data_IF_488854225159
#
_entry.id   IF_488854225159
#
_cell.length_a   1.000
_cell.length_b   1.000
_cell.length_c   1.000
_cell.angle_alpha   90.00
_cell.angle_beta   90.00
_cell.angle_gamma   90.00
#
_symmetry.space_group_name_H-M   'P 1'
#
loop_
_entity.id
_entity.type
_entity.pdbx_description
1 polymer ?
#
# COMPACT_ATOMS: atom_id res chain seq x y z
N UNK A 1 -18.24 5.40 4.09
CA UNK A 1 -17.46 4.32 3.98
C UNK A 1 -16.10 4.17 4.69
N UNK A 2 -16.09 3.02 5.73
CA UNK A 2 -15.54 2.82 7.07
C UNK A 2 -13.97 2.54 6.32
N UNK A 3 -12.97 2.83 7.21
CA UNK A 3 -11.84 2.49 7.29
C UNK A 3 -11.31 1.35 7.95
N UNK A 4 -10.62 0.60 6.95
CA UNK A 4 -9.95 -0.94 8.01
C UNK A 4 -9.39 -0.92 9.17
N UNK A 5 -10.11 -1.37 10.12
CA UNK A 5 -10.15 -1.17 11.76
C UNK A 5 -10.70 -0.26 12.34
N UNK A 6 -11.65 0.49 11.63
CA UNK A 6 -12.09 1.98 12.26
C UNK A 6 -10.67 3.00 11.91
N UNK A 7 -9.83 2.27 11.54
CA UNK A 7 -8.73 3.92 11.13
C UNK A 7 -7.95 3.58 12.57
N UNK A 8 -7.62 2.21 13.47
CA UNK A 8 -7.21 2.05 14.55
C UNK A 8 -5.92 2.37 14.76
N UNK A 9 -5.04 1.97 12.76
CA UNK A 9 -3.74 1.57 12.76
C UNK A 9 -3.19 2.71 11.71
N UNK A 10 -4.17 3.96 11.20
CA UNK A 10 -3.55 4.52 10.37
C UNK A 10 -2.33 5.23 11.17
N UNK A 11 -1.69 6.09 10.36
CA UNK A 11 -1.21 6.10 9.13
C UNK A 11 -1.03 4.70 7.89
N UNK A 12 -0.63 3.77 8.87
CA UNK A 12 -0.05 2.67 7.68
C UNK A 12 -0.81 1.80 7.23
N UNK A 13 -2.26 1.61 7.47
CA UNK A 13 -3.21 1.10 6.46
C UNK A 13 -4.03 2.03 6.07
N UNK A 14 -3.52 3.11 5.61
CA UNK A 14 -4.47 4.46 4.87
C UNK A 14 -4.43 3.91 3.10
N UNK A 15 -2.79 3.65 2.83
CA UNK A 15 -2.20 3.11 1.57
C UNK A 15 -1.77 1.57 2.26
N UNK A 16 -1.97 0.61 1.01
CA UNK A 16 -2.07 -0.51 1.03
C UNK A 16 -1.55 -1.05 -0.32
N UNK A 17 -0.12 -1.82 -0.69
CA UNK A 17 0.28 -2.34 -1.67
C UNK A 17 -0.28 -3.63 -2.19
N UNK A 18 -0.40 -3.96 -3.33
CA UNK A 18 -0.93 -5.43 -3.43
C UNK A 18 0.20 -5.68 -4.64
N UNK A 19 0.18 -7.27 -4.99
CA UNK A 19 0.92 -7.80 -5.76
C UNK A 19 0.27 -9.12 -6.18
N UNK A 20 -0.55 -9.43 -7.20
CA UNK A 20 -1.10 -10.14 -7.90
C UNK A 20 0.21 -11.73 -7.78
N UNK A 21 0.65 -12.11 -6.50
CA UNK A 21 1.57 -13.28 -6.47
C UNK A 21 1.19 -13.55 -5.32
N UNK A 22 1.92 -14.78 -5.03
CA UNK A 22 2.08 -15.84 -3.73
C UNK A 22 2.97 -14.54 -2.75
N UNK A 23 3.00 -14.96 -1.65
CA UNK A 23 3.43 -14.01 -0.26
C UNK A 23 5.03 -14.79 -0.79
N UNK A 24 5.48 -15.78 -0.63
CA UNK A 24 6.74 -16.07 -0.41
C UNK A 24 7.80 -15.68 -1.58
N UNK A 25 7.25 -15.60 -2.76
CA UNK A 25 7.84 -14.84 -4.29
C UNK A 25 7.77 -13.53 -3.76
N UNK A 26 7.35 -12.82 -3.62
CA UNK A 26 6.81 -11.33 -3.41
C UNK A 26 8.05 -10.80 -2.03
N UNK A 27 8.54 -12.26 -0.71
CA UNK A 27 9.17 -11.56 -0.08
C UNK A 27 10.81 -12.23 -0.33
N UNK A 28 10.77 -13.10 -1.22
CA UNK A 28 11.80 -13.50 -1.88
C UNK A 28 12.24 -12.22 -2.98
N UNK A 29 11.54 -11.93 -3.87
CA UNK A 29 11.80 -10.60 -5.02
C UNK A 29 12.19 -9.44 -3.90
N UNK A 30 11.59 -9.03 -2.25
CA UNK A 30 12.14 -7.98 -1.97
C UNK A 30 13.27 -8.23 -0.99
N UNK A 31 13.05 -9.46 -0.72
CA UNK A 31 14.20 -9.82 0.23
C UNK A 31 15.99 -9.62 -1.01
N UNK A 32 15.40 -10.19 -2.28
CA UNK A 32 17.11 -10.02 -3.48
C UNK A 32 17.07 -8.69 -3.93
N UNK A 33 16.08 -7.60 -3.91
CA UNK A 33 16.63 -6.26 -3.89
C UNK A 33 16.72 -5.43 -3.13
N UNK A 34 16.40 -5.42 -1.91
CA UNK A 34 16.66 -4.55 -0.84
C UNK A 34 18.11 -5.09 -0.31
N UNK A 35 18.29 -6.64 -0.51
CA UNK A 35 19.59 -7.18 0.06
C UNK A 35 20.80 -6.40 -0.15
N UNK A 36 20.51 -6.32 -1.90
CA UNK A 36 21.67 -5.45 -2.90
C UNK A 36 21.72 -4.20 -2.77
N UNK A 37 20.60 -3.76 -2.56
CA UNK A 37 20.04 -1.63 -2.13
C UNK A 37 21.04 -1.74 -1.15
N UNK A 38 20.76 -2.43 0.23
CA UNK A 38 21.33 -2.11 1.69
C UNK A 38 22.36 -2.81 1.92
N UNK A 39 22.81 -3.82 1.40
CA UNK A 39 24.35 -4.34 1.47
C UNK A 39 25.30 -3.34 1.82
N UNK A 40 25.29 -2.36 0.87
CA UNK A 40 26.40 -1.60 0.87
C UNK A 40 26.06 -0.13 1.84
N UNK A 41 25.31 -0.44 2.91
CA UNK A 41 25.51 0.38 3.97
C UNK A 41 25.64 -0.26 5.09
N UNK A 42 26.24 -1.58 4.75
CA UNK A 42 25.79 -2.42 5.84
C UNK A 42 24.86 -2.57 6.86
N UNK A 43 23.71 -2.70 5.89
CA UNK A 43 22.70 -3.17 6.48
C UNK A 43 22.33 -4.06 5.72
N UNK A 44 21.53 -4.72 6.92
CA UNK A 44 21.02 -6.89 7.06
C UNK A 44 19.73 -6.41 6.68
N UNK A 45 19.16 -7.91 6.39
CA UNK A 45 17.52 -7.94 6.16
C UNK A 45 17.33 -9.26 6.51
N UNK A 46 16.28 -9.69 7.61
CA UNK A 46 15.70 -10.71 8.27
C UNK A 46 14.44 -11.09 7.61
N UNK A 47 13.69 -11.88 7.46
CA UNK A 47 12.29 -12.40 7.37
C UNK A 47 11.88 -13.42 8.35
N UNK A 48 10.49 -12.91 9.15
CA UNK A 48 10.12 -13.64 10.23
C UNK A 48 8.51 -13.98 9.65
N UNK A 49 8.18 -15.48 9.95
CA UNK A 49 7.24 -15.49 9.43
C UNK A 49 5.73 -16.24 10.24
N UNK A 50 5.01 -15.88 10.39
CA UNK A 50 4.35 -16.10 11.61
C UNK A 50 2.47 -16.44 11.36
N UNK A 51 1.90 -17.05 11.85
CA UNK A 51 0.43 -17.51 11.34
C UNK A 51 -0.19 -16.87 12.90
N UNK A 52 -0.48 -15.26 12.04
CA UNK A 52 -1.19 -13.81 13.10
C UNK A 52 -2.15 -13.31 12.12
N UNK A 53 -3.49 -12.76 12.64
CA UNK A 53 -4.43 -12.20 11.66
C UNK A 53 -3.17 -10.62 11.65
N UNK A 54 -4.22 -10.16 10.54
CA UNK A 54 -3.70 -8.65 10.86
C UNK A 54 -3.87 -7.81 11.64
N UNK A 55 -4.15 -7.88 12.31
CA UNK A 55 -4.89 -6.94 13.46
C UNK A 55 -3.03 -7.06 14.51
N UNK A 56 -2.69 -8.73 14.75
CA UNK A 56 -1.74 -8.94 15.55
C UNK A 56 -0.50 -8.49 14.54
N UNK A 57 -0.46 -9.00 13.34
CA UNK A 57 0.65 -8.91 12.98
C UNK A 57 1.11 -6.90 12.41
N UNK A 58 -0.13 -5.88 12.60
CA UNK A 58 0.27 -4.43 12.22
C UNK A 58 1.28 -4.38 12.99
N UNK A 59 1.01 -4.13 14.45
CA UNK A 59 1.72 -3.49 15.75
C UNK A 59 3.28 -3.94 15.72
N UNK A 60 3.79 -5.15 15.00
CA UNK A 60 4.89 -5.25 15.14
C UNK A 60 5.03 -4.34 13.81
N UNK A 61 4.55 -3.30 13.22
CA UNK A 61 5.14 -2.60 12.24
C UNK A 61 5.96 -1.04 13.39
N UNK A 62 6.07 -1.40 14.52
CA UNK A 62 6.04 -0.06 15.30
C UNK A 62 7.79 -0.33 15.84
N UNK A 63 8.71 0.82 15.91
CA UNK A 63 8.31 1.76 15.18
C UNK A 63 8.21 2.63 13.84
N UNK A 64 7.22 3.27 14.13
CA UNK A 64 6.87 3.81 12.58
C UNK A 64 8.48 4.75 12.72
N UNK A 65 9.03 4.63 11.36
CA UNK A 65 10.35 5.58 10.98
C UNK A 65 9.73 6.56 9.99
N UNK A 66 10.76 8.21 9.79
CA UNK A 66 10.78 8.91 8.68
C UNK A 66 12.12 8.40 8.00
N UNK A 67 12.47 8.90 6.52
CA UNK A 67 13.50 9.01 6.15
C UNK A 67 13.51 7.79 5.70
N UNK A 68 13.48 6.79 6.27
CA UNK A 68 13.20 5.12 5.61
C UNK A 68 12.65 4.35 6.11
N UNK A 69 12.15 3.38 5.52
CA UNK A 69 11.16 2.18 6.44
C UNK A 69 12.29 1.40 6.74
N UNK A 70 11.87 0.50 7.73
CA UNK A 70 12.77 -0.53 8.34
C UNK A 70 12.00 -1.56 8.55
N UNK A 71 10.42 -1.79 8.74
CA UNK A 71 9.40 -3.10 8.63
C UNK A 71 8.75 -2.85 7.69
N UNK A 72 8.59 -4.26 7.27
CA UNK A 72 7.56 -4.35 5.85
C UNK A 72 6.66 -5.82 6.17
N UNK A 73 5.55 -5.77 6.16
CA UNK A 73 4.65 -7.30 6.06
C UNK A 73 4.19 -6.88 4.81
N UNK A 74 4.21 -8.56 4.50
CA UNK A 74 3.57 -9.35 3.37
C UNK A 74 2.76 -9.93 3.65
N UNK A 75 1.66 -9.86 3.77
CA UNK A 75 -0.12 -10.37 3.98
C UNK A 75 -0.47 -11.22 3.12
N UNK A 76 -0.72 -12.62 2.88
CA UNK A 76 -1.71 -12.89 2.48
C UNK A 76 -3.21 -12.67 2.23
N UNK A 77 -3.73 -12.79 0.98
CA UNK A 77 -5.11 -12.25 1.13
C UNK A 77 -6.36 -13.80 0.81
N UNK A 78 -7.39 -12.92 0.99
CA UNK A 78 -8.58 -14.29 0.42
C UNK A 78 -8.82 -14.58 -1.31
N UNK A 79 -8.13 -13.74 -2.16
CA UNK A 79 -7.50 -13.83 -3.29
C UNK A 79 -6.12 -14.79 -3.44
N UNK A 80 -6.25 -14.24 -5.15
CA UNK A 80 -4.43 -14.14 -5.64
C UNK A 80 -3.45 -13.26 -5.01
N UNK A 81 -3.55 -11.95 -4.47
CA UNK A 81 -3.25 -11.01 -4.30
C UNK A 81 -2.43 -10.77 -2.69
N UNK A 82 -0.95 -10.70 -2.49
CA UNK A 82 -0.24 -10.31 -1.28
C UNK A 82 -0.45 -8.75 -1.37
N UNK A 83 -0.44 -8.43 0.01
CA UNK A 83 -0.86 -6.93 0.78
C UNK A 83 0.42 -6.47 0.98
N UNK A 84 0.65 -5.42 1.03
CA UNK A 84 2.04 -4.76 1.50
C UNK A 84 1.92 -3.84 2.38
N UNK A 85 2.54 -3.46 3.67
CA UNK A 85 2.41 -2.46 4.21
C UNK A 85 3.90 -2.26 4.85
N UNK A 86 4.20 -0.77 5.23
CA UNK A 86 5.38 -0.36 5.57
C UNK A 86 5.06 0.07 7.08
N UNK A 87 6.32 0.24 7.86
CA UNK A 87 6.22 1.11 8.72
C UNK A 87 6.63 2.67 8.55
N UNK A 88 5.72 3.27 7.60
CA UNK A 88 6.51 4.68 7.65
C UNK A 88 5.11 5.72 8.12
N UNK A 89 5.52 6.74 9.26
CA UNK A 89 5.19 7.37 9.95
C UNK A 89 3.87 8.23 8.95
N UNK A 90 4.16 8.57 7.59
CA UNK A 90 3.35 9.07 7.06
C UNK A 90 2.32 8.07 6.03
N UNK A 91 2.38 7.59 6.59
CA UNK A 91 1.75 5.79 5.85
C UNK A 91 2.99 5.07 4.95
N UNK A 92 2.38 3.91 4.48
CA UNK A 92 3.21 3.14 3.38
C UNK A 92 3.36 3.94 2.27
N UNK A 93 4.67 3.56 2.06
CA UNK A 93 5.32 3.89 0.77
C UNK A 93 5.56 2.74 -0.37
N UNK A 94 3.88 2.63 -0.84
CA UNK A 94 3.81 0.98 -1.98
C UNK A 94 4.21 1.82 -2.83
N UNK A 95 4.42 2.72 -3.37
CA UNK A 95 4.55 3.93 -4.66
C UNK A 95 5.76 2.89 -5.75
N UNK A 96 7.02 3.08 -5.18
CA UNK A 96 8.09 2.39 -5.46
C UNK A 96 8.49 1.34 -5.07
N UNK A 97 7.84 0.46 -4.13
CA UNK A 97 7.77 -0.74 -4.13
C UNK A 97 6.71 -1.77 -4.23
N UNK A 98 5.56 -1.33 -4.80
CA UNK A 98 4.64 -1.94 -5.86
C UNK A 98 5.23 -2.12 -7.38
N UNK A 99 5.39 -0.76 -7.33
CA UNK A 99 5.76 -0.84 -8.94
C UNK A 99 7.11 -1.80 -9.34
N UNK A 100 8.35 -1.27 -8.63
CA UNK A 100 9.30 -2.50 -8.89
C UNK A 100 9.17 -3.51 -8.85
N UNK A 101 8.48 -4.06 -8.09
CA UNK A 101 8.06 -5.94 -7.48
C UNK A 101 7.12 -6.39 -8.69
N UNK A 102 6.26 -5.19 -9.02
CA UNK A 102 5.35 -5.96 -9.82
C UNK A 102 6.59 -6.28 -11.42
N UNK A 103 7.48 -5.47 -11.64
CA UNK A 103 8.13 -5.69 -12.88
C UNK A 103 9.02 -6.89 -12.76
N UNK A 104 9.91 -7.04 -10.85
CA UNK A 104 10.77 -7.70 -11.52
C UNK A 104 10.36 -9.04 -11.17
N UNK A 105 8.79 -9.38 -10.30
CA UNK A 105 7.83 -10.77 -10.54
C UNK A 105 7.35 -11.05 -11.76
N UNK A 106 7.30 -10.14 -12.58
CA UNK A 106 6.23 -10.52 -14.14
C UNK A 106 4.53 -10.80 -13.55
N UNK A 107 4.34 -9.75 -12.66
CA UNK A 107 2.93 -9.90 -12.27
C UNK A 107 2.35 -8.79 -12.11
N UNK A 108 0.37 -8.44 -11.70
CA UNK A 108 0.15 -7.23 -11.86
C UNK A 108 0.14 -6.72 -9.98
N UNK A 109 0.39 -5.44 -10.33
CA UNK A 109 0.90 -4.39 -9.13
C UNK A 109 -0.89 -3.46 -8.37
N UNK A 110 -0.89 -3.45 -7.33
CA UNK A 110 -1.87 -2.13 -6.83
C UNK A 110 -1.38 -1.45 -6.12
N UNK A 111 -1.56 0.01 -6.05
CA UNK A 111 -1.30 1.22 -4.58
C UNK A 111 -2.45 1.35 -5.05
N UNK A 112 -3.50 1.13 -3.52
CA UNK A 112 -4.82 1.79 -3.41
C UNK A 112 -4.80 2.53 -1.66
N UNK A 113 -4.97 3.94 -1.82
CA UNK A 113 -4.89 4.84 -0.92
C UNK A 113 -6.41 5.25 -0.72
N UNK A 114 -7.05 5.32 1.02
CA UNK A 114 -7.67 5.77 1.74
C UNK A 114 -7.72 6.89 2.72
N UNK A 115 -8.04 8.11 2.73
CA UNK A 115 -7.47 8.56 3.74
C UNK A 115 -8.99 9.88 3.93
N UNK A 116 -9.79 9.43 4.35
CA UNK A 116 -11.04 10.68 4.58
C UNK A 116 -10.95 12.11 5.23
N UNK A 117 -12.05 12.86 4.81
CA UNK A 117 -11.59 14.38 4.74
C UNK A 117 -11.82 14.59 6.19
N UNK A 118 -12.55 13.70 7.16
CA UNK A 118 -12.85 13.94 8.91
C UNK A 118 -11.79 13.75 9.33
N UNK A 119 -10.77 13.38 8.87
CA UNK A 119 -8.92 12.79 9.55
C UNK A 119 -8.23 13.88 9.82
N UNK A 120 -8.32 13.90 11.52
CA UNK A 120 -7.37 15.53 11.92
C UNK A 120 -6.23 15.13 11.52
N UNK A 121 -5.34 16.30 10.68
CA UNK A 121 -3.74 16.00 10.69
C UNK A 121 -3.47 15.39 9.86
N UNK A 122 -3.83 15.15 8.22
CA UNK A 122 -3.97 14.73 7.39
C UNK A 122 -4.53 14.97 6.19
N UNK A 123 -4.22 15.05 4.67
CA UNK A 123 -4.53 15.46 4.03
C UNK A 123 -5.12 14.57 3.48
N UNK A 124 -7.12 14.34 2.91
CA UNK A 124 -7.32 13.78 2.31
C UNK A 124 -7.17 13.29 1.29
N UNK A 125 -7.16 11.41 0.89
CA UNK A 125 -6.63 11.19 -0.57
C UNK A 125 -7.68 9.99 -0.87
N UNK A 126 -7.79 9.70 -2.53
CA UNK A 126 -8.51 8.86 -2.88
C UNK A 126 -7.52 8.44 -4.24
N UNK A 127 -6.72 7.41 -4.06
CA UNK A 127 -5.93 6.99 -5.01
C UNK A 127 -5.69 5.87 -5.53
N UNK A 128 -6.30 5.00 -6.53
CA UNK A 128 -6.09 4.25 -7.11
C UNK A 128 -5.08 4.11 -8.28
N UNK A 129 -3.64 3.07 -8.07
CA UNK A 129 -2.78 2.43 -9.30
C UNK A 129 -2.76 1.49 -9.72
N UNK A 130 -2.12 1.17 -11.20
CA UNK A 130 -2.52 -0.33 -11.73
C UNK A 130 -1.05 -0.04 -12.26
N UNK A 131 -0.19 -1.12 -12.00
CA UNK A 131 1.18 -1.35 -12.34
C UNK A 131 0.86 -2.82 -13.50
N UNK A 132 1.63 -3.33 -14.27
CA UNK A 132 1.92 -4.50 -15.22
C UNK A 132 3.24 -5.20 -15.10
N UNK A 133 3.89 -6.15 -15.60
CA UNK A 133 4.66 -6.31 -15.62
C UNK A 133 5.64 -5.74 -16.22
N UNK A 134 5.07 -5.28 -17.47
CA UNK A 134 6.26 -4.39 -18.58
C UNK A 134 6.22 -2.99 -18.46
N UNK A 135 7.15 -2.31 -19.28
CA UNK A 135 7.43 -1.03 -18.91
C UNK A 135 6.89 -0.37 -19.75
N UNK A 136 6.07 1.36 -19.79
CA UNK A 136 5.42 2.10 -20.41
C UNK A 136 6.18 3.28 -20.19
N UNK A 137 5.58 4.32 -20.78
CA UNK A 137 5.84 5.59 -20.92
C UNK A 137 6.53 6.08 -19.22
N UNK A 138 5.95 5.87 -18.59
CA UNK A 138 6.14 5.97 -16.70
C UNK A 138 6.17 4.55 -15.96
N UNK A 139 7.52 4.11 -15.80
CA UNK A 139 7.51 3.05 -15.12
C UNK A 139 6.60 1.95 -15.65
N UNK A 140 6.25 1.12 -15.05
CA UNK A 140 5.01 0.18 -15.45
C UNK A 140 3.57 0.51 -15.10
N UNK A 141 2.96 1.70 -15.32
CA UNK A 141 2.02 2.65 -14.67
C UNK A 141 1.27 2.43 -15.99
N UNK A 142 -0.06 1.38 -15.55
CA UNK A 142 -1.34 1.26 -16.50
C UNK A 142 -2.33 2.25 -16.51
N UNK A 143 -2.37 2.59 -15.10
CA UNK A 143 -4.08 3.43 -14.77
C UNK A 143 -3.33 4.00 -13.33
N UNK A 144 -3.49 5.20 -13.14
CA UNK A 144 -3.36 6.20 -12.32
C UNK A 144 -5.11 7.22 -12.41
N UNK A 145 -5.79 6.58 -10.88
CA UNK A 145 -6.94 7.88 -10.50
C UNK A 145 -6.92 8.14 -8.96
N UNK A 146 -6.32 9.80 -8.93
CA UNK A 146 -6.38 10.38 -7.87
C UNK A 146 -7.54 11.25 -7.90
N UNK A 147 -7.93 11.59 -6.13
CA UNK A 147 -8.40 13.03 -5.69
C UNK A 147 -7.75 13.10 -4.65
N UNK A 148 -7.02 14.35 -4.35
CA UNK A 148 -6.69 14.64 -3.02
C UNK A 148 -6.94 15.92 -2.73
N UNK A 149 -6.10 16.34 -1.40
CA UNK A 149 -6.57 17.95 -1.07
C UNK A 149 -5.08 18.44 -1.16
N UNK A 150 -4.25 19.42 -1.36
CA UNK A 150 -2.92 20.16 -1.53
C UNK A 150 -2.29 20.79 -0.48
N UNK A 151 -3.84 20.77 0.43
CA UNK A 151 -3.54 22.14 1.66
C UNK A 151 -4.52 23.24 1.45
N UNK A 152 -4.90 23.57 0.04
CA UNK A 152 -5.56 24.46 -0.69
C UNK A 152 -6.85 24.48 -1.37
N UNK A 153 -6.58 23.25 -2.52
CA UNK A 153 -7.60 22.72 -3.14
C UNK A 153 -7.66 21.34 -3.58
N UNK A 154 -9.06 21.00 -3.68
CA UNK A 154 -8.98 19.38 -4.64
C UNK A 154 -8.44 19.46 -5.80
N UNK A 155 -7.65 18.63 -6.11
CA UNK A 155 -7.28 17.83 -7.52
C UNK A 155 -7.42 16.70 -7.60
N UNK A 156 -7.99 16.43 -9.03
CA UNK A 156 -8.44 15.01 -9.60
C UNK A 156 -7.27 14.72 -10.96
N UNK A 157 -6.75 13.53 -10.96
CA UNK A 157 -6.29 13.13 -12.03
C UNK A 157 -6.69 11.86 -12.17
N UNK A 158 -6.24 11.60 -13.45
CA UNK A 158 -6.89 10.09 -14.09
C UNK A 158 -5.80 9.82 -15.57
N UNK A 159 -4.90 9.27 -15.56
CA UNK A 159 -3.60 9.27 -16.23
C UNK A 159 -3.91 7.50 -16.88
N UNK A 160 -3.40 7.07 -18.00
CA UNK A 160 -3.28 5.80 -18.45
C UNK A 160 -4.88 5.15 -18.57
N UNK A 161 -4.75 3.97 -19.41
CA UNK A 161 -5.64 2.85 -20.03
C UNK A 161 -6.89 2.95 -19.14
N UNK A 162 -7.96 3.58 -19.79
CA UNK A 162 -9.28 3.30 -18.84
C UNK A 162 -9.92 1.92 -19.02
N UNK A 163 -10.13 1.46 -17.81
CA UNK A 163 -10.33 -0.18 -17.36
C UNK A 163 -11.43 -0.55 -17.46
N UNK A 164 -12.05 -1.76 -17.95
CA UNK A 164 -13.46 -2.17 -18.36
C UNK A 164 -14.57 -1.66 -17.12
N UNK A 165 -13.88 -1.66 -16.29
CA UNK A 165 -14.84 -1.43 -15.17
C UNK A 165 -15.20 -0.12 -14.52
N UNK A 166 -14.40 1.23 -15.04
CA UNK A 166 -14.48 2.21 -14.73
C UNK A 166 -15.56 2.95 -14.76
N UNK A 167 -16.85 3.50 -13.61
CA UNK A 167 -17.30 4.31 -13.91
C UNK A 167 -17.25 5.98 -14.53
N UNK A 168 -16.53 5.98 -15.57
CA UNK A 168 -16.04 7.26 -15.91
C UNK A 168 -16.84 8.61 -16.06
N UNK A 169 -18.23 8.05 -16.05
CA UNK A 169 -19.37 9.07 -15.91
C UNK A 169 -18.76 10.31 -14.92
N UNK A 170 -18.73 10.09 -13.39
CA UNK A 170 -18.00 9.83 -11.89
C UNK A 170 -17.37 11.11 -12.30
N UNK A 171 -15.86 10.70 -13.32
CA UNK A 171 -15.04 11.53 -13.60
C UNK A 171 -15.47 13.23 -13.91
N UNK A 172 -16.63 13.32 -14.30
CA UNK A 172 -17.29 14.95 -14.52
C UNK A 172 -18.47 15.05 -13.94
N UNK A 173 -18.22 14.63 -12.30
CA UNK A 173 -18.82 15.41 -11.32
C UNK A 173 -18.75 16.98 -11.21
N UNK A 174 -19.70 17.94 -11.05
CA UNK A 174 -19.22 18.96 -10.29
C UNK A 174 -18.07 19.16 -8.96
N UNK A 175 -18.13 18.50 -8.19
CA UNK A 175 -17.66 18.28 -7.01
C UNK A 175 -15.97 17.96 -7.69
N UNK A 176 -15.12 18.03 -7.23
CA UNK A 176 -13.98 17.33 -7.25
C UNK A 176 -13.93 16.37 -6.73
N UNK A 177 -14.18 16.22 -5.32
CA UNK A 177 -14.04 15.54 -4.20
C UNK A 177 -15.16 14.00 -4.31
N UNK A 178 -16.12 14.38 -5.86
CA UNK A 178 -17.15 13.15 -5.55
C UNK A 178 -16.71 12.58 -6.98
N UNK A 179 -15.40 13.00 -7.54
CA UNK A 179 -15.15 12.35 -8.85
C UNK A 179 -14.30 11.05 -8.59
N UNK A 180 -13.52 10.58 -7.84
CA UNK A 180 -13.48 9.64 -7.24
C UNK A 180 -13.03 9.70 -5.61
N UNK A 181 -13.96 8.98 -4.99
CA UNK A 181 -14.26 8.75 -3.22
C UNK A 181 -14.09 7.19 -3.41
N UNK A 182 -13.71 7.32 -1.68
CA UNK A 182 -13.73 5.72 -0.89
C UNK A 182 -14.47 4.80 -1.71
N UNK A 183 -15.51 5.38 -1.69
CA UNK A 183 -17.02 3.79 -2.39
C UNK A 183 -16.65 3.63 -3.97
N UNK A 184 -16.25 4.56 -4.56
CA UNK A 184 -15.89 4.14 -6.14
C UNK A 184 -14.45 3.60 -5.85
N UNK A 185 -13.51 3.58 -5.24
CA UNK A 185 -12.39 2.48 -4.61
C UNK A 185 -12.66 1.51 -4.58
N UNK A 186 -13.60 1.76 -3.48
CA UNK A 186 -13.76 0.15 -3.11
C UNK A 186 -14.49 -0.42 -4.46
N UNK A 187 -15.32 -0.39 -4.99
CA UNK A 187 -16.19 -0.82 -6.15
C UNK A 187 -15.42 -1.20 -7.26
N UNK A 188 -14.12 -0.66 -7.58
CA UNK A 188 -12.78 -1.12 -8.42
C UNK A 188 -12.11 -1.85 -7.76
N UNK A 189 -11.69 -1.68 -6.37
CA UNK A 189 -10.67 -3.52 -5.71
C UNK A 189 -11.65 -4.30 -6.15
N UNK A 190 -12.83 -4.63 -5.81
CA UNK A 190 -13.89 -5.05 -5.95
C UNK A 190 -13.49 -6.19 -7.04
N UNK A 191 -13.21 -5.48 -8.44
CA UNK A 191 -13.66 -5.66 -10.10
C UNK A 191 -12.02 -6.41 -10.19
N UNK A 192 -11.23 -5.95 -9.03
CA UNK A 192 -9.68 -6.49 -9.12
C UNK A 192 -9.37 -7.76 -8.37
N UNK A 193 -10.93 -8.07 -7.76
CA UNK A 193 -10.43 -9.31 -6.33
C UNK A 193 -10.11 -9.00 -5.44
N UNK A 194 -9.62 -7.49 -4.91
CA UNK A 194 -9.44 -7.08 -3.65
C UNK A 194 -10.27 -6.20 -2.38
N UNK A 195 -10.34 -6.31 -1.57
CA UNK A 195 -11.49 -5.71 -0.73
C UNK A 195 -10.50 -5.24 0.71
N UNK A 196 -10.13 -4.58 0.17
CA UNK A 196 -9.11 -3.66 1.35
C UNK A 196 -9.84 -3.08 2.90
N UNK A 197 -11.15 -2.90 2.86
CA UNK A 197 -12.09 -2.79 3.95
C UNK A 197 -12.35 -3.80 4.72
N UNK A 198 -12.17 -4.47 4.42
CA UNK A 198 -12.90 -6.16 4.57
C UNK A 198 -12.35 -6.76 5.44
N UNK A 199 -11.59 -6.76 6.76
CA UNK A 199 -10.90 -7.40 7.94
C UNK A 199 -10.51 -8.76 7.59
N UNK A 200 -11.84 -9.63 6.95
CA UNK A 200 -11.59 -11.05 6.79
C UNK A 200 -11.51 -11.40 5.61
N UNK A 201 -10.68 -10.02 4.76
CA UNK A 201 -10.26 -10.29 3.52
C UNK A 201 -8.90 -10.85 3.66
N UNK A 202 -8.17 -10.40 4.19
CA UNK A 202 -6.47 -10.96 5.13
C UNK A 202 -6.58 -11.79 5.92
N UNK A 203 -5.14 -12.44 5.48
CA UNK A 203 -4.62 -13.72 6.54
C UNK A 203 -5.93 -14.26 6.55
N UNK A 204 -6.14 -15.31 5.72
CA UNK A 204 -6.67 -16.51 5.52
C UNK A 204 -6.66 -17.49 6.34
N UNK A 205 -7.70 -18.38 6.96
CA UNK A 205 -7.02 -19.58 7.77
C UNK A 205 -6.02 -20.33 7.73
N UNK A 206 -4.94 -20.64 8.40
CA UNK A 206 -3.72 -21.08 8.16
C UNK A 206 -2.61 -20.56 7.32
N UNK A 207 -2.85 -19.28 6.61
CA UNK A 207 -1.96 -18.72 5.74
C UNK A 207 -1.16 -18.12 6.98
N UNK A 208 -0.05 -17.38 6.32
CA UNK A 208 1.28 -16.98 6.91
C UNK A 208 1.61 -15.64 7.09
N UNK A 209 1.93 -14.82 7.75
CA UNK A 209 2.25 -13.48 7.00
C UNK A 209 3.99 -13.19 7.27
N UNK A 210 4.43 -12.62 6.60
CA UNK A 210 5.74 -12.35 6.93
C UNK A 210 6.02 -10.89 6.96
N UNK A 211 6.80 -10.69 8.14
CA UNK A 211 7.70 -9.44 8.35
C UNK A 211 9.06 -9.68 8.10
N UNK A 212 9.61 -8.51 7.05
CA UNK A 212 11.29 -8.49 6.99
C UNK A 212 11.10 -7.18 7.81
N UNK A 213 12.38 -6.99 8.17
CA UNK A 213 13.42 -6.29 8.61
C UNK A 213 14.70 -5.80 8.85
N UNK A 214 14.70 -4.87 8.60
CA UNK A 214 15.80 -4.32 8.59
C UNK A 214 16.77 -4.44 9.69
N UNK A 215 18.41 -4.34 9.45
CA UNK A 215 18.98 -4.46 11.09
C UNK A 215 20.50 -3.52 10.22
N UNK A 216 21.29 -2.63 10.99
CA UNK A 216 22.45 -2.26 10.87
C UNK A 216 21.71 -0.96 11.17
N UNK A 217 22.99 -0.03 10.55
CA UNK A 217 22.82 1.83 10.58
C UNK A 217 21.64 2.03 10.26
N UNK A 218 21.27 3.07 10.47
CA UNK A 218 20.02 4.38 9.68
C UNK A 218 20.14 5.50 10.00
N UNK A 219 19.29 6.12 8.65
CA UNK A 219 19.61 7.36 7.83
C UNK A 219 20.11 8.18 9.40
N UNK A 220 20.73 9.28 9.21
CA UNK A 220 21.42 9.85 10.70
C UNK A 220 20.25 11.15 10.78
N UNK A 221 19.12 11.33 10.10
CA UNK A 221 17.91 12.46 10.01
C UNK A 221 16.39 11.03 9.95
N UNK A 222 16.76 9.72 10.36
CA UNK A 222 15.87 9.33 10.37
C UNK A 222 14.96 9.27 12.38
N UNK A 223 13.84 9.26 12.31
CA UNK A 223 13.11 9.81 13.73
C UNK A 223 11.86 8.61 13.52
N UNK A 224 11.87 8.16 14.96
CA UNK A 224 11.00 6.93 15.43
C UNK A 224 9.61 7.27 15.72
N UNK A 225 8.45 7.03 15.65
CA UNK A 225 7.39 7.51 16.30
C UNK A 225 6.63 6.51 16.87
N UNK A 226 5.88 6.66 17.61
CA UNK A 226 4.48 5.54 18.14
C UNK A 226 3.47 6.20 16.96
N UNK A 227 2.42 4.80 16.85
CA UNK A 227 0.99 4.66 16.60
C UNK A 227 0.51 6.37 17.88
N UNK A 228 -0.04 7.37 16.75
CA UNK A 228 -0.77 8.25 18.04
C UNK A 228 -2.49 7.23 17.86
N UNK A 229 -2.73 6.80 18.95
CA UNK A 229 -3.84 6.39 19.46
C UNK A 229 -5.28 7.32 19.75
N UNK A 230 -5.72 6.97 18.34
CA UNK A 230 -7.38 7.66 18.37
C UNK A 230 -8.10 7.82 20.02
#
# INVERSE_FOLDING_TARGET
MNELFGGRFAPITDTIGFLRCNPDRAVEAFLSWQGDVQSQRGVELEASTAQVDLSEALPKLLPLTSVERRRFLFVPTRSDWTAFVDNGHEGTDAFSHISYLAEQIGCDGVRATWVPEERPGQWPATVLELYGPEKTDFLNTIRSIAVSFDGSKWFFSADGEVQSFEEVSRYKERSIKKRFDGSLLDTYLRHLGISMFDESFFTPTGARTTLVEKFGPIAPAAQEFGLKMR
#
